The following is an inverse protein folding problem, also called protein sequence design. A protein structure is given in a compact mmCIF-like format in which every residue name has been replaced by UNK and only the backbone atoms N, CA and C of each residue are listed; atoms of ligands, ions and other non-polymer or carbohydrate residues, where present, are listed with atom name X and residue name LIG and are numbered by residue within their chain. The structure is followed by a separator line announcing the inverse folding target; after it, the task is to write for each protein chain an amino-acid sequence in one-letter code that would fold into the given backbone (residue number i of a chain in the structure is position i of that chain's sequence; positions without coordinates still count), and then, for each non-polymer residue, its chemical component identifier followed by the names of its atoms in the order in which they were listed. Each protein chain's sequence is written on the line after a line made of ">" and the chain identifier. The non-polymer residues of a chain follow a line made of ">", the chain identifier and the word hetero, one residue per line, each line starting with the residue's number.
data_IF_680339590576
#
_entry.id   IF_680339590576
#
_cell.length_a   1.000
_cell.length_b   1.000
_cell.length_c   1.000
_cell.angle_alpha   90.00
_cell.angle_beta   90.00
_cell.angle_gamma   90.00
#
_symmetry.space_group_name_H-M   'P 1'
#
loop_
_entity.id
_entity.type
_entity.pdbx_description
1 polymer ?
#
# COMPACT_ATOMS: atom_id res chain seq x y z
N UNK A 1 5.42 10.28 -1.73
CA UNK A 1 4.90 9.13 -1.87
C UNK A 1 3.49 9.51 -2.37
N UNK A 2 3.31 8.62 -3.40
CA UNK A 2 1.78 8.57 -3.63
C UNK A 2 1.62 7.18 -4.38
N UNK A 3 0.85 6.10 -3.68
CA UNK A 3 0.22 4.66 -4.09
C UNK A 3 -1.42 5.07 -4.90
N UNK A 4 -1.04 4.51 -5.97
CA UNK A 4 -1.98 4.36 -7.03
C UNK A 4 -2.19 2.10 -7.27
N UNK A 5 -3.77 2.08 -7.93
CA UNK A 5 -3.49 0.76 -8.11
C UNK A 5 -4.53 0.59 -8.68
N UNK A 6 -4.46 -0.37 -9.50
CA UNK A 6 -5.84 -0.89 -10.79
C UNK A 6 -6.24 -2.29 -10.15
N UNK A 7 -7.61 -2.48 -10.12
CA UNK A 7 -8.31 -3.54 -9.66
C UNK A 7 -9.75 -3.72 -10.41
N UNK A 8 -10.52 -5.22 -9.97
CA UNK A 8 -11.61 -5.00 -10.22
C UNK A 8 -11.82 -5.74 -8.89
N UNK A 9 -13.05 -5.20 -8.09
CA UNK A 9 -13.31 -5.26 -7.51
C UNK A 9 -15.02 -6.07 -7.40
N UNK A 10 -15.19 -7.26 -7.38
CA UNK A 10 -17.14 -7.72 -7.17
C UNK A 10 -17.70 -7.07 -5.96
N UNK A 11 -18.52 -7.12 -5.51
CA UNK A 11 -19.18 -6.67 -4.63
C UNK A 11 -18.61 -7.73 -3.30
N UNK A 12 -19.21 -6.91 -2.01
CA UNK A 12 -18.28 -7.86 -0.91
C UNK A 12 -16.80 -8.19 -1.12
N UNK A 13 -15.89 -7.47 -1.64
CA UNK A 13 -14.59 -7.49 -2.21
C UNK A 13 -14.30 -6.21 -2.03
N UNK A 14 -12.76 -6.69 -1.28
CA UNK A 14 -11.76 -4.90 -0.79
C UNK A 14 -10.68 -5.08 -1.26
N UNK A 15 -9.41 -4.13 -1.45
CA UNK A 15 -7.66 -4.58 -1.12
C UNK A 15 -7.55 -3.43 -0.54
N UNK A 16 -6.72 -4.24 0.70
CA UNK A 16 -5.82 -3.32 1.59
C UNK A 16 -4.69 -3.34 1.30
N UNK A 17 -4.04 -2.04 1.70
CA UNK A 17 -3.07 -1.48 0.98
C UNK A 17 -2.28 -1.13 2.20
N UNK A 18 -0.59 -1.43 2.47
CA UNK A 18 -0.26 -0.64 3.98
C UNK A 18 1.43 -0.39 2.99
N UNK A 19 2.17 0.64 3.35
CA UNK A 19 3.09 0.54 3.35
C UNK A 19 3.98 0.46 4.50
N UNK A 20 5.33 0.02 4.93
CA UNK A 20 6.15 0.28 5.46
C UNK A 20 7.59 0.57 4.90
N UNK A 21 8.00 1.17 5.99
CA UNK A 21 9.80 2.08 5.59
C UNK A 21 10.58 1.63 6.59
N UNK A 22 11.93 1.92 6.01
CA UNK A 22 13.03 1.66 7.31
C UNK A 22 14.13 1.85 6.51
N UNK A 23 15.33 2.18 7.19
CA UNK A 23 16.54 2.55 6.91
C UNK A 23 17.40 1.24 6.15
N UNK A 24 17.08 0.09 6.53
CA UNK A 24 17.76 -0.99 6.18
C UNK A 24 16.92 -1.85 5.76
N UNK A 25 16.90 -3.00 4.72
CA UNK A 25 16.32 -4.29 4.68
C UNK A 25 15.71 -5.05 5.47
N UNK A 26 16.69 -5.24 6.51
CA UNK A 26 16.63 -6.21 7.76
C UNK A 26 15.36 -5.37 8.69
N UNK A 27 15.57 -4.11 9.15
CA UNK A 27 14.73 -3.25 9.68
C UNK A 27 13.48 -3.64 9.02
N UNK A 28 13.36 -4.00 7.84
CA UNK A 28 11.35 -3.83 7.24
C UNK A 28 10.90 -5.11 7.53
N UNK A 29 11.98 -6.03 8.29
CA UNK A 29 11.24 -7.58 8.93
C UNK A 29 11.03 -7.45 10.30
N UNK A 30 11.45 -6.31 10.71
CA UNK A 30 11.23 -5.82 12.21
C UNK A 30 10.01 -4.72 12.27
N UNK A 31 8.82 -5.00 13.05
CA UNK A 31 7.93 -3.78 13.25
C UNK A 31 8.43 -3.25 14.03
N UNK A 32 9.09 -3.14 15.03
CA UNK A 32 9.62 -2.24 16.39
C UNK A 32 10.14 -1.34 15.70
N UNK A 33 11.32 -1.48 13.87
CA UNK A 33 12.19 -0.82 13.58
C UNK A 33 11.94 -0.08 12.30
N UNK A 34 11.20 -0.59 12.01
CA UNK A 34 9.44 -0.01 10.95
C UNK A 34 9.17 1.02 10.92
N UNK A 35 8.17 1.32 10.55
CA UNK A 35 7.76 3.07 10.54
C UNK A 35 6.29 2.47 9.42
N UNK A 36 4.85 2.16 9.89
CA UNK A 36 4.00 1.56 9.30
C UNK A 36 3.54 3.17 8.60
N UNK A 37 2.34 2.81 7.45
CA UNK A 37 1.64 4.22 6.88
C UNK A 37 0.48 3.74 7.18
N UNK A 38 -0.48 4.44 6.66
CA UNK A 38 -2.01 4.52 7.09
C UNK A 38 -2.53 3.18 6.57
N UNK A 39 -3.75 2.51 6.62
CA UNK A 39 -4.45 1.37 5.59
C UNK A 39 -5.07 2.14 4.66
N UNK A 40 -4.93 2.07 3.78
CA UNK A 40 -5.81 2.15 2.25
C UNK A 40 -6.48 0.73 1.64
N UNK A 41 -7.75 1.70 1.24
CA UNK A 41 -8.81 0.75 0.83
C UNK A 41 -8.97 0.90 -0.60
N UNK A 42 -9.15 0.31 -1.44
CA UNK A 42 -10.23 -0.01 -2.24
C UNK A 42 -11.21 -1.06 -2.40
N UNK A 43 -12.51 -0.52 -2.31
CA UNK A 43 -13.84 -1.46 -2.28
C UNK A 43 -14.31 -0.85 -3.25
N UNK A 44 -15.45 -1.74 -3.63
CA UNK A 44 -16.62 -1.11 -4.84
C UNK A 44 -17.03 -0.39 -3.79
N UNK A 45 -17.35 1.18 -4.70
CA UNK A 45 -18.19 2.13 -4.22
C UNK A 45 -17.74 3.19 -2.97
N UNK A 46 -16.12 2.61 -2.77
CA UNK A 46 -15.50 3.59 -1.57
C UNK A 46 -14.01 3.38 -2.48
N UNK A 47 -13.07 3.70 -2.72
CA UNK A 47 -11.64 3.93 -2.96
C UNK A 47 -11.15 5.18 -2.98
N UNK A 48 -10.05 4.85 -2.14
CA UNK A 48 -9.25 5.71 -1.63
C UNK A 48 -7.79 5.89 -2.50
N UNK A 49 -7.80 5.47 -3.68
CA UNK A 49 -6.80 6.06 -4.04
C UNK A 49 -6.83 6.85 -5.23
N UNK A 50 -5.61 6.95 -6.13
CA UNK A 50 -4.63 7.49 -5.31
C UNK A 50 -4.15 7.94 -4.07
N UNK A 51 -3.68 7.60 -3.09
CA UNK A 51 -3.35 8.31 -1.70
C UNK A 51 -1.92 8.46 -1.95
N UNK A 52 -2.10 9.63 -1.16
CA UNK A 52 -1.00 10.59 -0.73
C UNK A 52 0.08 10.21 0.71
N UNK A 53 0.83 9.78 0.33
CA UNK A 53 2.31 9.23 1.47
C UNK A 53 3.01 9.82 2.18
N UNK A 54 3.19 11.48 1.89
CA UNK A 54 3.58 11.98 2.13
C UNK A 54 3.98 12.38 3.74
N UNK A 55 3.25 12.19 4.75
CA UNK A 55 3.19 11.85 6.52
C UNK A 55 4.19 11.10 6.46
N UNK A 56 4.52 10.05 5.65
CA UNK A 56 6.00 8.90 6.04
C UNK A 56 7.11 9.63 6.11
N UNK A 57 8.05 9.63 6.59
CA UNK A 57 9.38 10.12 7.13
C UNK A 57 10.19 9.54 5.76
N UNK A 58 10.91 10.12 5.30
CA UNK A 58 12.40 9.16 4.30
C UNK A 58 12.75 8.45 4.77
N UNK A 59 12.86 7.51 3.82
CA UNK A 59 13.35 6.04 4.46
C UNK A 59 14.34 5.34 3.41
N UNK A 60 15.39 4.16 2.78
CA UNK A 60 16.12 4.37 1.91
C UNK A 60 14.92 2.96 1.61
N UNK A 61 13.82 2.19 2.51
CA UNK A 61 13.53 1.09 1.93
C UNK A 61 12.31 1.09 2.37
N UNK A 62 10.98 0.60 1.09
CA UNK A 62 9.86 0.95 1.60
C UNK A 62 9.25 -0.71 0.96
N UNK A 63 8.71 -1.10 1.32
CA UNK A 63 7.49 -2.60 1.44
C UNK A 63 5.89 -2.05 1.42
N UNK A 64 5.37 -2.35 0.35
CA UNK A 64 4.17 -2.47 0.26
C UNK A 64 3.46 -4.28 0.69
N UNK A 65 2.69 -3.57 1.76
CA UNK A 65 1.56 -4.54 1.74
C UNK A 65 -0.09 -4.92 1.49
N UNK A 66 -0.16 -6.05 1.13
CA UNK A 66 -1.42 -5.79 -0.08
C UNK A 66 -2.54 -6.90 0.41
N UNK A 67 -3.29 -7.17 1.27
CA UNK A 67 -4.68 -7.38 1.78
C UNK A 67 -5.35 -7.43 0.59
N UNK A 68 -5.79 -8.91 -0.03
CA UNK A 68 -6.69 -9.36 -0.89
C UNK A 68 -8.21 -9.75 -0.01
N UNK A 69 -9.15 -9.22 0.14
CA UNK A 69 -10.22 -9.99 1.20
C UNK A 69 -11.52 -10.15 0.56
N UNK A 70 -12.08 -11.57 0.73
CA UNK A 70 -13.71 -11.21 0.16
C UNK A 70 -14.77 -11.84 1.86
N UNK A 71 -15.92 -11.50 1.55
CA UNK A 71 -16.59 -11.96 2.44
C UNK A 71 -17.79 -12.72 1.30
N UNK A 72 -17.63 -12.98 0.57
CA UNK A 72 -18.47 -13.96 -0.49
C UNK A 72 -17.15 -15.05 -1.22
N UNK A 73 -17.79 -16.15 -1.25
CA UNK A 73 -16.96 -17.43 -1.54
C UNK A 73 -16.41 -17.28 -2.71
N UNK A 74 -18.00 -17.18 -3.70
CA UNK A 74 -17.76 -16.87 -5.06
C UNK A 74 -17.55 -15.37 -6.01
N UNK A 75 -16.65 -14.29 -4.81
CA UNK A 75 -16.12 -13.39 -4.97
C UNK A 75 -14.93 -13.28 -5.24
N UNK A 76 -14.06 -13.00 -6.35
CA UNK A 76 -12.34 -12.48 -5.38
C UNK A 76 -12.19 -11.21 -6.16
N UNK A 77 -11.58 -10.56 -5.11
CA UNK A 77 -10.96 -9.56 -5.90
C UNK A 77 -9.39 -9.42 -6.54
N UNK A 78 -9.50 -8.84 -7.60
CA UNK A 78 -8.47 -8.83 -8.96
C UNK A 78 -7.90 -8.02 -8.86
N UNK A 79 -5.92 -7.62 -8.35
CA UNK A 79 -5.36 -6.74 -8.48
C UNK A 79 -4.60 -6.43 -9.53
N UNK A 80 -4.68 -5.26 -10.60
CA UNK A 80 -4.11 -5.49 -12.29
C UNK A 80 -3.13 -4.98 -12.02
N UNK A 81 -2.48 -3.80 -10.92
CA UNK A 81 -1.21 -3.33 -10.90
C UNK A 81 -1.44 -2.60 -9.43
N UNK A 82 -0.28 -2.16 -9.33
CA UNK A 82 0.36 -1.25 -8.54
C UNK A 82 1.62 -0.23 -8.80
N UNK A 83 1.07 1.00 -8.66
CA UNK A 83 1.78 2.23 -8.70
C UNK A 83 2.98 2.63 -7.43
N UNK A 84 3.93 2.56 -7.21
CA UNK A 84 4.22 3.74 -6.29
C UNK A 84 5.45 4.81 -6.70
N UNK A 85 4.68 6.09 -6.61
CA UNK A 85 5.82 7.10 -7.08
C UNK A 85 6.36 7.37 -5.88
N UNK A 86 7.18 7.89 -5.91
CA UNK A 86 8.16 8.50 -4.77
C UNK A 86 9.28 9.41 -5.50
N UNK A 87 9.73 10.01 -4.94
CA UNK A 87 10.94 11.46 -5.20
C UNK A 87 11.87 11.21 -4.75
N UNK A 88 12.84 10.95 -5.20
CA UNK A 88 14.37 11.33 -4.47
C UNK A 88 15.07 12.17 -4.53
N UNK A 89 15.09 12.42 -3.32
CA UNK A 89 16.15 13.68 -2.99
C UNK A 89 17.50 13.57 -3.00
N UNK A 90 18.17 13.81 -3.77
CA UNK A 90 19.67 13.63 -4.27
C UNK A 90 20.30 15.49 -3.37
N UNK A 91 20.90 14.68 -1.89
CA UNK A 91 22.11 15.78 -1.98
C UNK A 91 23.13 15.89 -2.26
N UNK A 92 23.43 17.02 -2.20
CA UNK A 92 24.99 16.95 -2.93
C UNK A 92 25.68 17.67 -1.71
#
# INVERSE_FOLDING_TARGET
>A
MTLDASSTLPPDTRIEFRIKVAETRDELADPALSVFGPWITSADGQNELPADLNALPPHRFAEIEIFLVSTDREATPILRGVDLRFQCQIEE
#
